data_IF_286750066002
#
_entry.id   IF_286750066002
#
_cell.length_a   1.000
_cell.length_b   1.000
_cell.length_c   1.000
_cell.angle_alpha   90.00
_cell.angle_beta   90.00
_cell.angle_gamma   90.00
#
_symmetry.space_group_name_H-M   'P 1'
#
loop_
_entity.id
_entity.type
_entity.pdbx_description
1 polymer ?
#
# COMPACT_ATOMS: atom_id res chain seq x y z
N UNK A 1 9.74 -19.64 -17.86
CA UNK A 1 10.22 -18.82 -18.89
C UNK A 1 8.80 -18.24 -19.42
N UNK A 2 9.13 -17.17 -20.05
CA UNK A 2 8.00 -16.07 -21.06
C UNK A 2 8.00 -17.42 -22.41
N UNK A 3 6.45 -17.80 -22.45
CA UNK A 3 6.18 -18.55 -23.70
C UNK A 3 5.82 -17.49 -24.79
N UNK A 4 6.33 -18.07 -25.68
CA UNK A 4 5.68 -17.15 -27.02
C UNK A 4 4.29 -17.41 -27.41
N UNK A 5 3.95 -15.83 -27.75
CA UNK A 5 2.61 -16.26 -28.06
C UNK A 5 1.53 -15.35 -26.48
N UNK A 6 2.14 -16.11 -25.42
CA UNK A 6 1.34 -15.55 -24.14
C UNK A 6 1.41 -14.05 -23.65
N UNK A 7 0.52 -13.46 -23.79
CA UNK A 7 0.33 -11.97 -22.90
C UNK A 7 0.57 -12.12 -21.70
N UNK A 8 0.99 -11.33 -20.40
CA UNK A 8 1.03 -11.54 -18.98
C UNK A 8 0.85 -10.08 -18.84
N UNK A 9 0.07 -9.32 -17.84
CA UNK A 9 -0.63 -8.28 -17.17
C UNK A 9 -0.10 -8.65 -15.63
N UNK A 10 0.64 -7.61 -14.84
CA UNK A 10 0.89 -7.38 -13.58
C UNK A 10 0.34 -6.23 -13.19
N UNK A 11 -0.81 -6.45 -12.38
CA UNK A 11 -1.36 -5.37 -11.31
C UNK A 11 -0.48 -4.88 -9.73
N UNK A 12 0.00 -3.99 -9.38
CA UNK A 12 0.20 -3.80 -8.29
C UNK A 12 0.10 -2.88 -7.65
N UNK A 13 -0.06 -2.61 -6.50
CA UNK A 13 -0.25 -0.68 -6.18
C UNK A 13 1.13 -0.43 -5.52
N UNK A 14 2.37 -1.63 -5.25
CA UNK A 14 3.77 -0.81 -5.27
C UNK A 14 4.74 -1.46 -6.46
N UNK A 15 5.81 -0.86 -6.26
CA UNK A 15 6.97 -1.75 -7.26
C UNK A 15 8.29 -1.83 -6.48
N UNK A 16 8.28 -2.74 -5.07
CA UNK A 16 9.37 -2.97 -5.21
C UNK A 16 10.32 -3.94 -5.83
N UNK A 17 11.51 -4.18 -5.28
CA UNK A 17 12.44 -4.54 -6.26
C UNK A 17 12.01 -6.21 -6.11
N UNK A 18 11.30 -7.12 -5.39
CA UNK A 18 11.14 -8.15 -5.93
C UNK A 18 10.03 -8.34 -7.20
N UNK A 19 9.29 -7.30 -6.98
CA UNK A 19 8.26 -7.37 -8.31
C UNK A 19 8.52 -7.03 -9.65
N UNK A 20 9.60 -6.15 -9.25
CA UNK A 20 10.67 -6.16 -10.46
C UNK A 20 11.09 -6.70 -11.57
N UNK A 21 11.72 -7.85 -9.86
CA UNK A 21 12.18 -9.40 -10.82
C UNK A 21 10.89 -10.40 -11.16
N UNK A 22 9.89 -10.26 -10.85
CA UNK A 22 8.58 -11.17 -11.37
C UNK A 22 8.50 -10.89 -12.69
N UNK A 23 8.28 -9.41 -12.67
CA UNK A 23 8.03 -8.64 -14.18
C UNK A 23 9.33 -9.16 -15.11
N UNK A 24 10.37 -9.38 -14.75
CA UNK A 24 11.12 -9.35 -16.00
C UNK A 24 11.38 -11.36 -16.13
N UNK A 25 11.11 -11.76 -14.99
CA UNK A 25 10.83 -13.61 -15.56
C UNK A 25 9.73 -13.81 -15.88
N UNK A 26 8.42 -13.26 -15.98
CA UNK A 26 7.22 -13.63 -16.28
C UNK A 26 6.84 -12.75 -17.44
N UNK A 27 6.91 -11.28 -17.99
CA UNK A 27 6.97 -11.21 -19.09
C UNK A 27 7.94 -10.78 -20.10
N UNK A 28 7.19 -10.73 -21.69
CA UNK A 28 8.07 -10.49 -22.59
C UNK A 28 8.17 -9.15 -23.19
N UNK A 29 8.97 -7.96 -23.00
CA UNK A 29 9.06 -6.63 -23.44
C UNK A 29 7.74 -6.14 -22.85
N UNK A 30 7.54 -6.05 -21.42
CA UNK A 30 6.73 -5.13 -20.98
C UNK A 30 6.38 -4.14 -21.11
N UNK A 31 5.09 -2.91 -21.66
CA UNK A 31 5.10 -1.98 -21.00
C UNK A 31 4.77 -1.58 -19.78
N UNK A 32 4.77 0.00 -19.16
CA UNK A 32 4.67 -0.06 -17.47
C UNK A 32 3.56 1.20 -18.00
N UNK A 33 2.35 0.74 -16.95
CA UNK A 33 1.91 2.18 -17.20
C UNK A 33 1.63 2.35 -15.64
N UNK A 34 2.09 3.59 -15.00
CA UNK A 34 1.52 3.83 -13.66
C UNK A 34 0.91 5.10 -13.46
N UNK A 35 0.00 4.55 -12.58
CA UNK A 35 -1.22 5.93 -12.19
C UNK A 35 -1.02 6.39 -11.08
N UNK A 36 -0.61 7.83 -10.68
CA UNK A 36 -0.19 8.50 -9.14
C UNK A 36 0.78 8.75 -9.48
N UNK A 37 1.28 9.64 -8.22
CA UNK A 37 2.93 9.77 -7.95
C UNK A 37 3.37 8.51 -6.94
N UNK A 38 5.00 8.35 -7.50
CA UNK A 38 5.33 7.32 -6.51
C UNK A 38 5.43 7.62 -5.05
N UNK A 39 5.23 6.95 -3.98
CA UNK A 39 5.82 6.70 -3.01
C UNK A 39 4.86 7.85 -1.43
N UNK A 40 4.07 8.22 -1.70
CA UNK A 40 3.53 9.10 -0.82
C UNK A 40 2.22 7.93 -0.02
N UNK A 41 2.35 7.81 1.24
CA UNK A 41 1.43 7.70 2.06
C UNK A 41 0.00 8.07 1.30
N UNK A 42 -1.08 7.72 0.64
CA UNK A 42 -1.87 8.42 0.32
C UNK A 42 -2.46 9.63 0.77
N UNK A 43 -2.59 10.52 -0.17
CA UNK A 43 -2.85 12.11 0.19
C UNK A 43 -3.78 12.45 1.06
N UNK A 44 -5.11 11.58 0.56
CA UNK A 44 -6.27 11.34 1.33
C UNK A 44 -5.95 10.65 2.85
N UNK A 45 -5.15 10.52 3.56
CA UNK A 45 -4.71 9.47 4.84
C UNK A 45 -4.81 10.90 5.78
N UNK A 46 -5.21 11.39 6.44
CA UNK A 46 -5.25 12.13 7.53
C UNK A 46 -4.85 11.61 8.62
N UNK A 47 -3.34 12.35 9.67
CA UNK A 47 -2.53 11.84 10.14
C UNK A 47 -2.93 12.73 11.49
N UNK A 48 -2.77 11.85 12.79
CA UNK A 48 -3.14 12.45 14.02
C UNK A 48 -2.25 11.66 15.21
N UNK A 49 -1.24 12.85 15.81
CA UNK A 49 -0.38 11.93 16.75
C UNK A 49 -1.14 12.53 18.18
N UNK A 50 -1.07 11.29 19.33
CA UNK A 50 -1.46 11.36 20.34
C UNK A 50 0.27 11.39 21.19
N UNK A 51 0.44 12.37 21.95
CA UNK A 51 1.25 12.18 23.11
C UNK A 51 0.41 11.16 24.48
N UNK A 52 1.19 9.93 24.74
CA UNK A 52 0.59 9.63 26.12
C UNK A 52 1.69 8.40 26.35
N UNK A 53 1.50 8.48 28.08
CA UNK A 53 2.78 7.33 28.60
C UNK A 53 2.47 5.91 27.97
N UNK A 54 3.27 5.28 28.56
CA UNK A 54 2.81 3.82 27.77
C UNK A 54 1.61 3.16 28.61
N UNK A 55 1.79 3.02 29.69
CA UNK A 55 0.61 2.41 30.20
C UNK A 55 -0.70 3.13 29.90
N UNK A 56 -0.83 4.11 29.47
CA UNK A 56 -2.10 5.13 29.18
C UNK A 56 -2.54 5.12 27.66
N UNK A 57 -1.73 3.82 26.77
CA UNK A 57 -2.16 3.50 25.27
C UNK A 57 -3.21 2.92 25.08
N UNK A 58 -2.99 1.35 26.13
CA UNK A 58 -4.99 1.03 25.85
C UNK A 58 -6.26 1.64 26.19
N UNK A 59 -6.02 3.06 27.55
CA UNK A 59 -7.05 4.00 27.90
C UNK A 59 -7.23 4.33 26.58
N UNK A 60 -6.79 5.22 26.08
CA UNK A 60 -6.67 5.78 25.01
C UNK A 60 -7.38 5.26 23.46
N UNK A 61 -6.49 4.15 23.28
CA UNK A 61 -7.14 3.44 22.52
C UNK A 61 -8.62 3.12 22.85
N UNK A 62 -9.26 2.62 23.96
CA UNK A 62 -10.17 2.26 24.37
C UNK A 62 -11.16 3.38 23.95
N UNK A 63 -11.26 4.52 24.23
CA UNK A 63 -11.91 6.11 24.20
C UNK A 63 -11.94 6.43 22.73
N UNK A 64 -10.93 5.87 22.06
CA UNK A 64 -10.59 6.61 20.29
C UNK A 64 -11.98 5.48 19.92
N UNK A 65 -11.86 4.15 19.99
CA UNK A 65 -12.86 3.03 19.56
C UNK A 65 -14.31 3.25 19.88
N UNK A 66 -14.47 3.74 21.45
CA UNK A 66 -15.80 4.63 21.51
C UNK A 66 -16.68 5.76 21.12
N UNK A 67 -15.34 6.25 20.25
CA UNK A 67 -15.83 7.67 19.45
C UNK A 67 -16.19 7.53 18.11
N UNK A 68 -17.42 7.60 17.68
CA UNK A 68 -17.80 6.96 16.13
C UNK A 68 -17.16 7.87 14.89
N UNK A 69 -16.45 8.78 15.07
CA UNK A 69 -15.50 10.07 14.54
C UNK A 69 -14.87 8.83 13.81
N UNK A 70 -14.07 7.96 14.35
CA UNK A 70 -13.09 7.58 13.51
C UNK A 70 -13.74 5.98 12.50
N UNK A 71 -14.21 6.85 11.27
CA UNK A 71 -14.98 5.67 10.01
C UNK A 71 -14.27 4.56 9.89
N UNK A 72 -13.70 3.37 10.27
CA UNK A 72 -12.64 2.55 9.24
C UNK A 72 -13.67 2.55 7.48
N UNK A 73 -12.88 2.87 6.72
CA UNK A 73 -13.26 2.47 5.10
C UNK A 73 -12.73 0.92 5.24
#
# INVERSE_FOLDING_TARGET
LPKKGRQTLLFSATLSRPIEKLTKEFQFKPRKVEIGRRSNPADTVEQIIHEVPKPKKIHLLKHLLQNNDLYSV
#
